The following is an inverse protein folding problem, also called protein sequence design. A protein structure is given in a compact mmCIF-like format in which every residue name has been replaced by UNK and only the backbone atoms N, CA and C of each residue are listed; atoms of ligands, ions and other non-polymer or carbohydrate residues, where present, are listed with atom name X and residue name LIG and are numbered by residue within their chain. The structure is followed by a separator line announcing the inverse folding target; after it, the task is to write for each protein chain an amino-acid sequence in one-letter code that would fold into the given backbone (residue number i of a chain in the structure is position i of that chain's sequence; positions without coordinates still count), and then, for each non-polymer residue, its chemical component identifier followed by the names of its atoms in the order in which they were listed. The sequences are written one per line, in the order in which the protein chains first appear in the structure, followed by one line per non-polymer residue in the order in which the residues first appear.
data_IF_361494873023
#
_entry.id   IF_361494873023
#
_cell.length_a   1.000
_cell.length_b   1.000
_cell.length_c   1.000
_cell.angle_alpha   90.00
_cell.angle_beta   90.00
_cell.angle_gamma   90.00
#
_symmetry.space_group_name_H-M   'P 1'
#
loop_
_entity.id
_entity.type
_entity.pdbx_description
1 polymer ?
#
# COMPACT_ATOMS: atom_id res chain seq x y z
N UNK A 1 -9.44 2.11 13.25
CA UNK A 1 -8.42 1.07 13.62
C UNK A 1 -8.57 0.61 14.78
N UNK A 2 -8.06 1.67 16.10
CA UNK A 2 -7.91 1.35 17.48
C UNK A 2 -8.94 0.27 17.76
N UNK A 3 -10.26 0.95 17.74
CA UNK A 3 -11.40 0.62 18.36
C UNK A 3 -11.80 -1.12 17.37
N UNK A 4 -11.53 -1.30 16.28
CA UNK A 4 -11.37 -2.88 15.47
C UNK A 4 -10.24 -3.23 15.82
N UNK A 5 -9.17 -3.04 16.64
CA UNK A 5 -8.43 -3.84 16.74
C UNK A 5 -9.06 -4.37 18.33
N UNK A 6 -8.86 -3.54 19.44
CA UNK A 6 -9.82 -3.64 20.56
C UNK A 6 -10.93 -4.36 20.62
N UNK A 7 -11.96 -4.26 19.47
CA UNK A 7 -13.05 -5.25 19.55
C UNK A 7 -12.22 -6.52 19.03
N UNK A 8 -11.23 -7.42 18.53
CA UNK A 8 -10.68 -8.54 18.27
C UNK A 8 -10.24 -9.20 19.54
N UNK A 9 -9.48 -7.93 20.45
CA UNK A 9 -8.76 -8.72 21.11
C UNK A 9 -9.66 -9.34 22.26
N UNK A 10 -10.92 -8.45 22.18
CA UNK A 10 -12.24 -8.77 23.21
C UNK A 10 -12.76 -10.00 23.19
N UNK A 11 -12.55 -10.24 21.91
CA UNK A 11 -12.98 -11.58 21.14
C UNK A 11 -11.80 -12.58 21.09
N UNK A 12 -10.41 -12.45 21.63
CA UNK A 12 -9.91 -13.05 22.02
C UNK A 12 -8.53 -13.24 20.80
N UNK A 13 -8.40 -12.07 20.19
CA UNK A 13 -7.14 -12.40 19.56
C UNK A 13 -6.26 -11.89 20.00
N UNK A 14 -4.65 -12.50 19.99
CA UNK A 14 -3.75 -12.37 20.59
C UNK A 14 -2.54 -12.05 19.76
N UNK A 15 -2.71 -11.86 18.79
CA UNK A 15 -2.16 -11.56 16.97
C UNK A 15 -2.88 -11.04 16.23
N UNK A 16 -2.82 -10.13 15.83
CA UNK A 16 -2.74 -8.73 14.90
C UNK A 16 -1.99 -8.77 13.29
N UNK A 17 -2.48 -8.73 12.60
CA UNK A 17 -1.81 -8.49 11.10
C UNK A 17 -2.47 -7.64 10.87
N UNK A 18 -1.71 -5.96 10.19
CA UNK A 18 -2.48 -5.01 9.55
C UNK A 18 -1.78 -4.98 8.42
N UNK A 19 -2.54 -5.46 7.04
CA UNK A 19 -1.74 -4.91 5.81
C UNK A 19 -2.24 -3.58 5.61
N UNK A 20 -1.29 -2.89 4.98
CA UNK A 20 -1.88 -0.99 4.53
C UNK A 20 -1.48 -1.36 3.24
N UNK A 21 -2.20 -1.32 2.14
CA UNK A 21 -2.08 -1.62 1.07
C UNK A 21 -2.56 -0.14 0.29
N UNK A 22 -2.58 0.90 1.40
CA UNK A 22 -3.17 2.54 0.93
C UNK A 22 -1.91 2.95 0.26
N UNK A 23 -2.23 4.33 0.74
CA UNK A 23 -1.46 5.24 0.36
C UNK A 23 0.16 5.78 1.37
N UNK A 24 0.68 4.65 1.20
CA UNK A 24 2.33 4.96 2.22
C UNK A 24 2.32 5.42 3.21
N UNK A 25 3.06 6.18 3.72
CA UNK A 25 3.53 6.60 4.52
C UNK A 25 2.00 7.60 5.46
N UNK A 26 1.11 8.04 4.69
CA UNK A 26 -0.26 8.97 4.97
C UNK A 26 -0.59 8.11 5.87
N UNK A 27 -0.84 6.85 5.46
CA UNK A 27 -1.70 5.70 6.01
C UNK A 27 -0.91 4.72 7.09
N UNK A 28 0.51 4.31 7.36
CA UNK A 28 1.50 3.58 7.64
C UNK A 28 2.00 4.31 8.86
N UNK A 29 2.76 5.58 8.69
CA UNK A 29 2.89 6.32 10.18
C UNK A 29 1.55 6.19 11.38
N UNK A 30 0.13 6.73 10.71
CA UNK A 30 -0.97 6.18 11.90
C UNK A 30 -0.98 5.02 12.16
N UNK A 31 -1.15 3.90 11.52
CA UNK A 31 -1.16 2.30 11.74
C UNK A 31 -0.37 1.91 12.75
N UNK A 32 1.02 2.62 12.52
CA UNK A 32 2.24 2.02 14.00
C UNK A 32 2.28 2.92 14.82
N UNK A 33 1.32 4.11 14.99
CA UNK A 33 1.34 4.43 16.15
C UNK A 33 0.10 3.98 17.19
N UNK A 34 -0.99 2.88 16.40
CA UNK A 34 -2.36 2.48 16.60
C UNK A 34 -1.38 0.87 16.73
N UNK A 35 -1.00 0.52 16.46
CA UNK A 35 -0.16 -0.30 16.66
C UNK A 35 0.60 -1.12 18.14
N UNK A 36 1.51 0.13 18.15
CA UNK A 36 2.13 0.07 19.78
C UNK A 36 1.09 0.55 20.61
N UNK A 37 -0.19 1.65 20.58
CA UNK A 37 -1.17 1.30 21.94
C UNK A 37 -1.58 0.43 21.99
N UNK A 38 -1.72 -0.39 20.99
CA UNK A 38 -2.73 -1.44 21.34
C UNK A 38 -2.23 -2.89 21.76
N UNK A 39 -0.41 -2.71 21.65
CA UNK A 39 0.43 -3.77 21.94
C UNK A 39 0.53 -3.20 23.73
N UNK A 40 1.06 -1.84 23.96
CA UNK A 40 0.57 -1.70 25.28
C UNK A 40 -0.52 -1.60 26.19
N UNK A 41 -1.29 -1.49 25.48
CA UNK A 41 -2.73 -1.47 26.61
C UNK A 41 -2.73 -2.87 26.34
N UNK A 42 -3.01 -4.09 25.84
CA UNK A 42 -3.69 -5.08 25.60
C UNK A 42 -2.53 -6.22 25.83
N UNK A 43 -1.23 -6.10 25.71
CA UNK A 43 -0.31 -7.27 25.73
C UNK A 43 -0.13 -7.96 24.44
N UNK A 44 -1.01 -7.65 23.33
CA UNK A 44 -1.00 -8.63 22.07
C UNK A 44 -0.13 -8.43 21.44
N UNK A 45 0.17 -9.08 19.69
CA UNK A 45 1.39 -8.61 19.33
C UNK A 45 0.63 -8.60 17.93
N UNK A 46 1.33 -7.10 17.28
CA UNK A 46 0.73 -6.56 16.17
C UNK A 46 2.20 -6.63 14.53
N UNK A 47 1.52 -6.63 13.98
CA UNK A 47 2.10 -7.12 13.28
C UNK A 47 1.56 -5.90 12.21
N UNK A 48 2.59 -5.03 11.51
CA UNK A 48 2.05 -3.63 10.26
C UNK A 48 3.01 -3.91 9.27
N UNK A 49 1.87 -4.12 8.08
CA UNK A 49 2.96 -4.22 6.55
C UNK A 49 2.17 -3.50 6.02
N UNK A 50 2.86 -2.78 5.03
CA UNK A 50 2.99 -1.67 4.19
C UNK A 50 3.18 -2.39 2.78
N UNK A 51 3.05 -1.74 2.03
CA UNK A 51 2.47 -2.11 0.00
C UNK A 51 4.58 -2.45 0.47
N UNK A 52 5.09 -1.10 0.12
CA UNK A 52 6.36 -1.02 0.04
C UNK A 52 7.32 -2.02 1.11
N UNK A 53 7.01 -2.82 2.09
CA UNK A 53 7.41 -3.81 2.60
C UNK A 53 7.17 -5.01 1.73
N UNK A 54 6.68 -5.10 1.11
CA UNK A 54 6.31 -6.62 0.48
C UNK A 54 7.32 -6.37 -1.08
N UNK A 55 7.80 -5.54 -1.74
CA UNK A 55 8.52 -5.36 -2.59
C UNK A 55 9.50 -5.65 -2.59
N UNK A 56 10.37 -6.22 -3.76
CA UNK A 56 12.26 -6.51 -3.76
C UNK A 56 12.55 -5.75 -4.85
N UNK A 57 13.97 -6.11 -5.04
CA UNK A 57 14.70 -6.18 -6.25
C UNK A 57 13.76 -6.17 -7.91
N UNK A 58 13.33 -7.66 -7.24
CA UNK A 58 12.80 -8.33 -8.82
C UNK A 58 11.23 -7.73 -8.78
N UNK A 59 10.44 -7.42 -7.94
CA UNK A 59 9.15 -7.00 -8.06
C UNK A 59 9.74 -5.23 -9.06
N UNK A 60 10.54 -4.47 -8.12
CA UNK A 60 10.83 -3.53 -8.97
C UNK A 60 11.80 -3.00 -10.10
N UNK A 61 11.90 -4.13 -10.41
CA UNK A 61 12.89 -4.02 -11.84
C UNK A 61 11.49 -4.06 -13.20
N UNK A 62 10.35 -4.16 -13.07
CA UNK A 62 9.80 -4.55 -13.71
C UNK A 62 9.30 -3.05 -14.14
N UNK A 63 9.44 -1.67 -13.40
CA UNK A 63 8.85 -0.73 -13.14
C UNK A 63 9.55 0.28 -14.41
N UNK A 64 8.74 0.70 -15.27
CA UNK A 64 9.37 1.77 -16.23
C UNK A 64 8.93 3.07 -15.72
N UNK A 65 8.17 3.56 -14.60
CA UNK A 65 7.52 4.72 -14.53
C UNK A 65 8.56 5.45 -13.53
N UNK A 66 9.12 6.43 -13.85
CA UNK A 66 10.15 7.54 -13.05
C UNK A 66 9.72 7.49 -11.34
N UNK A 67 8.57 7.67 -11.31
CA UNK A 67 8.21 7.84 -9.67
C UNK A 67 6.40 7.68 -9.61
N UNK A 68 5.77 6.96 -8.60
CA UNK A 68 4.31 6.36 -8.66
C UNK A 68 4.44 6.26 -7.09
N UNK A 69 2.68 6.08 -6.82
CA UNK A 69 2.66 5.84 -5.24
C UNK A 69 1.11 6.03 -5.32
N UNK A 70 0.24 6.05 -6.61
CA UNK A 70 -1.31 5.84 -6.80
C UNK A 70 -1.76 5.61 -8.04
N UNK A 71 -2.74 4.70 -7.90
CA UNK A 71 -2.96 4.81 -9.28
C UNK A 71 -2.20 4.42 -10.65
N UNK A 72 -1.18 3.90 -10.37
CA UNK A 72 0.44 4.31 -10.63
C UNK A 72 0.38 2.82 -11.67
N UNK A 73 1.50 2.59 -12.76
CA UNK A 73 1.97 1.44 -13.33
C UNK A 73 1.84 0.20 -12.23
N UNK A 74 2.15 0.21 -11.22
CA UNK A 74 2.02 -1.14 -10.16
C UNK A 74 0.61 -1.40 -9.78
N UNK A 75 0.29 -0.26 -9.11
CA UNK A 75 -1.18 -0.72 -8.99
C UNK A 75 -2.34 -0.76 -9.82
N UNK A 76 -2.19 -0.76 -11.25
CA UNK A 76 -2.78 -0.82 -12.15
C UNK A 76 -2.85 -2.04 -13.11
N UNK A 77 -1.23 -2.49 -12.95
CA UNK A 77 -0.69 -3.73 -13.13
C UNK A 77 -1.39 -4.97 -12.67
N UNK A 78 -1.49 -4.81 -10.96
CA UNK A 78 -2.14 -5.75 -10.57
C UNK A 78 -3.41 -5.78 -10.74
N UNK A 79 -4.13 -4.52 -10.68
CA UNK A 79 -5.41 -4.75 -11.19
C UNK A 79 -5.74 -5.60 -12.08
N UNK A 80 -5.10 -5.02 -13.61
CA UNK A 80 -4.93 -5.76 -14.77
C UNK A 80 -4.83 -7.39 -14.63
N UNK A 81 -3.88 -7.75 -13.99
CA UNK A 81 -3.33 -9.13 -13.88
C UNK A 81 -4.85 -10.30 -13.52
N UNK A 82 -5.09 -9.25 -12.19
CA UNK A 82 -6.46 -10.43 -11.20
C UNK A 82 -8.06 -10.06 -12.16
N UNK A 83 -8.00 -8.89 -12.46
CA UNK A 83 -9.30 -8.48 -12.81
C UNK A 83 -9.32 -7.27 -14.17
N UNK A 84 -9.02 -7.38 -15.41
CA UNK A 84 -8.61 -7.29 -16.45
C UNK A 84 -9.92 -6.39 -17.13
N UNK A 85 -10.97 -7.01 -16.59
CA UNK A 85 -12.41 -6.38 -17.28
C UNK A 85 -12.89 -5.03 -16.02
N UNK A 86 -12.38 -4.43 -14.80
CA UNK A 86 -12.46 -3.59 -14.25
C UNK A 86 -11.34 -2.28 -14.73
N UNK A 87 -10.30 -2.75 -15.59
CA UNK A 87 -9.47 -1.42 -15.93
C UNK A 87 -9.92 -0.97 -17.06
N UNK A 88 -9.47 0.46 -17.02
CA UNK A 88 -10.23 1.24 -18.25
C UNK A 88 -8.31 1.58 -18.92
N UNK A 89 -8.19 1.12 -19.66
CA UNK A 89 -6.63 1.34 -20.74
C UNK A 89 -7.08 2.42 -21.16
N UNK A 90 -8.10 2.77 -21.69
CA UNK A 90 -8.25 3.34 -22.67
C UNK A 90 -8.52 5.32 -22.27
N UNK A 91 -8.76 5.32 -21.09
CA UNK A 91 -8.41 6.37 -19.95
C UNK A 91 -7.36 6.92 -18.97
N UNK A 92 -6.75 5.68 -18.84
CA UNK A 92 -4.96 5.83 -18.75
C UNK A 92 -4.48 6.96 -18.86
N UNK A 93 -3.80 7.71 -18.12
CA UNK A 93 -2.94 9.21 -18.40
C UNK A 93 -1.66 9.05 -17.03
N UNK A 94 -0.85 9.79 -17.93
CA UNK A 94 0.68 10.05 -17.00
C UNK A 94 0.05 11.40 -16.14
N UNK A 95 0.44 11.43 -14.87
CA UNK A 95 0.33 12.15 -14.33
C UNK A 95 1.38 12.50 -12.89
N UNK A 96 2.26 13.25 -12.87
CA UNK A 96 4.20 13.08 -12.17
C UNK A 96 3.55 14.73 -12.27
N UNK A 97 2.78 14.96 -10.69
CA UNK A 97 2.79 15.92 -9.87
C UNK A 97 4.57 15.93 -8.92
N UNK A 98 5.03 17.09 -8.92
CA UNK A 98 5.75 17.49 -8.10
C UNK A 98 4.98 17.96 -6.72
N UNK A 99 5.95 16.94 -5.41
CA UNK A 99 5.50 16.96 -3.77
C UNK A 99 6.17 18.71 -3.70
N UNK A 100 5.12 19.61 -3.16
CA UNK A 100 5.96 20.96 -2.85
C UNK A 100 7.24 20.42 -1.98
N UNK A 101 8.47 21.48 -2.25
CA UNK A 101 9.72 21.65 -1.59
C UNK A 101 9.20 22.06 0.17
N UNK A 102 10.18 21.29 0.78
CA UNK A 102 9.60 21.66 2.48
C UNK A 102 8.55 20.77 2.77
N UNK A 103 7.90 19.80 3.08
CA UNK A 103 7.13 18.82 3.53
C UNK A 103 5.70 18.79 2.47
N UNK A 104 4.45 17.97 3.63
CA UNK A 104 3.20 17.71 3.36
C UNK A 104 2.10 18.64 4.00
N UNK A 105 1.61 19.40 3.29
CA UNK A 105 0.89 20.31 3.62
C UNK A 105 -0.71 19.82 3.77
N UNK A 106 -1.52 20.18 4.83
CA UNK A 106 -3.09 19.50 4.93
C UNK A 106 -3.32 20.86 4.69
N UNK A 107 -4.74 20.96 4.29
CA UNK A 107 -5.92 22.07 3.93
C UNK A 107 -7.13 21.28 3.95
N UNK A 108 -7.95 22.19 4.61
CA UNK A 108 -9.60 21.81 4.67
C UNK A 108 -10.13 21.65 3.12
N UNK A 109 -10.16 20.44 2.84
CA UNK A 109 -10.84 19.60 1.86
C UNK A 109 -10.07 19.70 0.66
N UNK A 110 -9.17 19.41 0.65
CA UNK A 110 -7.63 19.80 -0.14
C UNK A 110 -6.16 19.13 0.27
N UNK A 111 -5.72 18.00 -0.06
CA UNK A 111 -4.50 17.50 -0.07
C UNK A 111 -3.14 18.07 -1.17
N UNK A 112 -2.00 17.97 -0.35
CA UNK A 112 -1.37 19.02 -1.45
C UNK A 112 -0.69 18.15 -2.41
N UNK A 113 -0.61 16.61 -2.63
CA UNK A 113 -0.41 15.81 -3.46
C UNK A 113 -1.98 15.38 -4.47
N UNK A 114 -2.86 16.37 -4.56
CA UNK A 114 -4.02 16.04 -5.15
C UNK A 114 -3.43 16.27 -6.79
N UNK A 115 -3.70 15.25 -7.23
CA UNK A 115 -3.51 15.51 -9.04
C UNK A 115 -4.89 15.56 -9.99
N UNK A 116 -5.32 16.03 -11.23
CA UNK A 116 -6.11 16.57 -11.33
C UNK A 116 -7.27 15.12 -11.76
N UNK A 117 -5.97 13.93 -12.47
CA UNK A 117 -7.02 13.07 -12.95
C UNK A 117 -6.69 12.14 -11.82
N UNK A 118 -6.40 12.25 -10.53
CA UNK A 118 -5.73 11.07 -9.21
C UNK A 118 -5.11 10.07 -9.27
N UNK A 119 -4.23 10.20 -10.42
CA UNK A 119 -3.03 9.54 -10.47
C UNK A 119 -2.18 10.23 -9.86
N UNK A 120 -0.87 9.50 -9.54
CA UNK A 120 0.05 9.88 -9.35
C UNK A 120 1.18 8.46 -9.74
N UNK A 121 2.07 8.92 -11.31
CA UNK A 121 2.19 8.01 -11.93
C UNK A 121 2.22 7.52 -13.17
N UNK A 122 2.80 6.95 -13.46
CA UNK A 122 2.40 5.83 -15.30
C UNK A 122 1.44 5.30 -15.23
N UNK A 123 0.31 4.81 -15.53
CA UNK A 123 -0.75 3.84 -15.23
C UNK A 123 -0.40 3.59 -16.96
N UNK A 124 -0.05 4.14 -17.82
CA UNK A 124 -0.07 3.62 -19.64
C UNK A 124 0.83 2.61 -19.71
N UNK A 125 1.92 2.59 -19.06
CA UNK A 125 2.60 1.25 -18.66
C UNK A 125 2.58 0.45 -18.38
N UNK A 126 1.58 0.42 -17.42
CA UNK A 126 1.03 -0.98 -16.87
C UNK A 126 0.68 -2.19 -17.58
N UNK A 127 0.87 -3.61 -17.08
CA UNK A 127 0.56 -4.59 -17.92
C UNK A 127 0.22 -5.34 -16.87
N UNK A 128 -0.59 -6.79 -17.52
CA UNK A 128 -1.03 -7.76 -16.70
C UNK A 128 0.00 -9.11 -16.43
N UNK A 129 1.50 -8.98 -17.05
CA UNK A 129 2.45 -9.47 -16.42
C UNK A 129 3.66 -9.25 -15.51
N UNK A 130 3.72 -7.48 -15.75
CA UNK A 130 3.97 -7.12 -14.48
C UNK A 130 3.20 -7.07 -13.24
N UNK A 131 1.98 -6.88 -13.45
CA UNK A 131 1.25 -7.27 -11.77
C UNK A 131 1.60 -8.67 -12.00
N UNK A 132 1.39 -9.72 -12.57
CA UNK A 132 1.36 -11.33 -11.84
C UNK A 132 3.13 -11.40 -11.31
N UNK A 133 4.23 -10.68 -11.63
CA UNK A 133 5.47 -10.56 -10.87
C UNK A 133 4.89 -10.22 -9.59
N UNK A 134 4.93 -8.73 -10.21
CA UNK A 134 4.49 -8.01 -8.40
C UNK A 134 3.97 -8.48 -7.45
N UNK A 135 2.63 -9.12 -7.93
CA UNK A 135 1.70 -10.33 -6.79
C UNK A 135 2.54 -11.29 -6.25
N UNK A 136 3.07 -11.83 -7.33
CA UNK A 136 3.88 -13.51 -6.61
C UNK A 136 4.84 -12.82 -5.73
N UNK A 137 5.84 -11.83 -6.16
CA UNK A 137 6.52 -11.65 -5.18
C UNK A 137 6.12 -10.90 -3.90
N UNK A 138 5.15 -10.28 -3.93
CA UNK A 138 4.56 -9.24 -2.91
C UNK A 138 3.52 -11.07 -1.70
N UNK A 139 3.02 -11.71 -2.53
CA UNK A 139 2.43 -12.85 -2.19
C UNK A 139 3.61 -13.52 -1.19
N UNK A 140 4.59 -13.99 -1.67
CA UNK A 140 5.80 -14.58 -1.39
C UNK A 140 6.64 -13.86 0.26
N UNK A 141 6.48 -12.60 -0.15
CA UNK A 141 7.41 -11.39 0.82
C UNK A 141 6.58 -11.99 2.61
N UNK A 142 4.87 -11.63 1.78
CA UNK A 142 3.93 -11.40 3.07
C UNK A 142 3.85 -12.55 3.79
N UNK A 143 3.92 -14.06 2.96
CA UNK A 143 4.17 -15.27 3.70
C UNK A 143 5.39 -15.75 4.81
N UNK A 144 6.66 -15.07 4.32
CA UNK A 144 7.49 -15.07 4.82
C UNK A 144 7.71 -14.17 6.37
N UNK A 145 6.84 -12.87 5.80
CA UNK A 145 6.57 -12.03 7.08
C UNK A 145 5.74 -12.62 7.91
N UNK A 146 4.73 -13.71 7.45
CA UNK A 146 3.75 -14.12 8.81
C UNK A 146 4.50 -15.41 9.35
N UNK A 147 5.07 -15.86 8.72
CA UNK A 147 5.87 -17.13 9.59
C UNK A 147 7.05 -16.76 10.62
N UNK A 148 7.87 -15.67 10.13
CA UNK A 148 8.18 -15.00 11.10
C UNK A 148 7.82 -14.43 11.96
N UNK A 149 6.12 -13.65 12.01
CA UNK A 149 5.54 -13.24 12.64
C UNK A 149 5.36 -14.18 13.99
N UNK A 150 5.30 -15.79 13.47
CA UNK A 150 4.71 -16.63 14.02
C UNK A 150 5.78 -17.42 15.33
N UNK A 151 6.76 -16.90 15.11
CA UNK A 151 7.51 -17.35 15.77
C UNK A 151 7.90 -16.96 17.08
#
# INVERSE_FOLDING_TARGET
MKSVAESLVRHGASRLVILNLGIGRATGLPLSIVARDIVADHGVRVLVINWEDLEDEESESVYEQQRGGHADEGETSVILHLREDLVHMDRAVADYREPPSGGIGYRPGRFDRETESGVYGDPTLASAEKGRIILSVMTANLLSALDHFDR
#
